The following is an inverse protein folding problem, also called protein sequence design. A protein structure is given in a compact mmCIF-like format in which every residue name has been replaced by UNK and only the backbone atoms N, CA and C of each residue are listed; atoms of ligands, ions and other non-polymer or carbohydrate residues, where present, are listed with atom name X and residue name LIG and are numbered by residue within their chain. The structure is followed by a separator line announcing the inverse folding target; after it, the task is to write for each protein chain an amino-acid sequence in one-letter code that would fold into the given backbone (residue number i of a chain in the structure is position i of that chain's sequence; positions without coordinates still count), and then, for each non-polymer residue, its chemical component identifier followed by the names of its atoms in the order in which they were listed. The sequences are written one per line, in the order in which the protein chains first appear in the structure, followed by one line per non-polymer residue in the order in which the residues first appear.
data_IF_021706546078
#
_entry.id   IF_021706546078
#
_cell.length_a   1.000
_cell.length_b   1.000
_cell.length_c   1.000
_cell.angle_alpha   90.00
_cell.angle_beta   90.00
_cell.angle_gamma   90.00
#
_symmetry.space_group_name_H-M   'P 1'
#
loop_
_entity.id
_entity.type
_entity.pdbx_description
1 polymer ?
#
# COMPACT_ATOMS: atom_id res chain seq x y z
N UNK A 1 14.92 -0.71 18.46
CA UNK A 1 15.43 -0.52 20.43
C UNK A 1 15.62 0.44 20.41
N UNK A 2 15.23 1.23 21.11
CA UNK A 2 16.03 2.63 21.76
C UNK A 2 16.80 2.21 23.01
N UNK A 3 17.86 1.76 22.34
CA UNK A 3 19.10 1.02 23.32
C UNK A 3 19.03 2.11 24.65
N UNK A 4 19.47 1.63 25.58
CA UNK A 4 19.54 2.31 26.79
C UNK A 4 21.24 2.51 27.29
N UNK A 5 21.76 1.89 26.33
CA UNK A 5 23.27 2.20 26.90
C UNK A 5 23.68 3.44 25.49
N UNK A 6 24.96 4.16 25.94
CA UNK A 6 24.81 5.79 25.26
C UNK A 6 25.92 5.22 23.79
N UNK A 7 25.50 4.64 23.04
CA UNK A 7 26.38 4.42 21.77
C UNK A 7 26.41 5.68 20.59
N UNK A 8 25.62 6.94 21.31
CA UNK A 8 26.24 8.09 20.11
C UNK A 8 27.14 8.57 20.80
N UNK A 9 27.73 8.00 22.26
CA UNK A 9 28.97 9.14 22.31
C UNK A 9 30.27 8.75 22.22
N UNK A 10 31.15 9.22 22.47
CA UNK A 10 32.40 9.61 21.86
C UNK A 10 33.57 8.10 22.72
N UNK A 11 32.50 7.98 23.64
CA UNK A 11 33.55 6.68 24.81
C UNK A 11 33.51 5.76 23.97
N UNK A 12 32.07 5.21 23.17
CA UNK A 12 31.83 3.83 22.77
C UNK A 12 32.30 3.92 21.38
N UNK A 13 32.39 5.58 19.84
CA UNK A 13 33.25 5.40 19.51
C UNK A 13 34.97 5.06 19.34
N UNK A 14 35.36 6.06 20.23
CA UNK A 14 36.79 4.84 20.83
C UNK A 14 36.60 3.46 21.27
N UNK A 15 35.97 2.89 22.22
CA UNK A 15 35.80 1.76 22.19
C UNK A 15 35.85 0.74 21.16
N UNK A 16 34.65 1.41 20.09
CA UNK A 16 34.25 -0.11 19.11
C UNK A 16 34.96 -0.11 18.14
N UNK A 17 36.45 0.29 18.35
CA UNK A 17 37.82 0.41 17.58
C UNK A 17 38.23 -0.84 17.50
N UNK A 18 38.08 -1.82 18.94
CA UNK A 18 38.63 -3.35 19.01
C UNK A 18 37.57 -4.21 19.73
N UNK A 19 37.81 -4.91 19.76
CA UNK A 19 36.89 -6.30 20.62
C UNK A 19 37.00 -5.81 22.10
N UNK A 20 38.60 -6.09 22.55
CA UNK A 20 39.08 -5.91 23.95
C UNK A 20 38.25 -5.06 24.85
N UNK A 21 38.49 -3.19 23.83
CA UNK A 21 38.08 -2.37 24.41
C UNK A 21 36.54 -2.34 24.46
N UNK A 22 35.90 -2.74 23.47
CA UNK A 22 34.66 -2.89 23.40
C UNK A 22 33.92 -3.69 24.89
N UNK A 23 34.63 -4.48 24.96
CA UNK A 23 34.24 -5.22 26.08
C UNK A 23 34.39 -5.10 27.05
N UNK A 24 36.02 -4.00 27.43
CA UNK A 24 35.64 -3.54 28.77
C UNK A 24 34.39 -2.25 29.09
N UNK A 25 34.12 -1.54 27.70
CA UNK A 25 33.19 -0.64 27.86
C UNK A 25 31.70 -0.89 28.16
N UNK A 26 31.68 -2.59 28.03
CA UNK A 26 30.66 -3.10 28.45
C UNK A 26 30.41 -3.46 29.54
N UNK A 27 31.62 -3.57 30.11
CA UNK A 27 31.61 -4.07 31.39
C UNK A 27 31.61 -2.91 32.39
N UNK A 28 31.71 -1.65 31.39
CA UNK A 28 31.44 -0.37 32.75
C UNK A 28 30.11 0.02 32.29
N UNK A 29 29.55 0.01 31.52
CA UNK A 29 27.88 -0.16 31.43
C UNK A 29 26.80 -1.21 32.43
N UNK A 30 27.61 -2.05 32.53
CA UNK A 30 27.20 -3.31 33.39
C UNK A 30 26.84 -2.46 34.62
N UNK A 31 28.20 -2.12 35.35
CA UNK A 31 28.52 -1.88 36.58
C UNK A 31 27.84 -0.55 36.97
N UNK A 32 27.85 0.75 35.76
CA UNK A 32 27.08 1.46 36.10
C UNK A 32 25.61 1.50 36.76
N UNK A 33 25.06 0.83 35.40
CA UNK A 33 23.39 0.01 35.63
C UNK A 33 23.56 -0.35 37.32
N UNK A 34 24.54 -1.33 37.54
CA UNK A 34 24.18 -1.95 39.01
C UNK A 34 23.85 -1.08 39.79
N UNK A 35 25.22 0.36 39.75
CA UNK A 35 25.25 0.98 40.78
C UNK A 35 23.76 1.57 41.23
N UNK A 36 23.12 2.19 39.83
CA UNK A 36 21.56 2.43 40.01
C UNK A 36 20.47 1.96 40.60
N UNK A 37 20.71 0.28 40.39
CA UNK A 37 20.27 -0.18 40.96
C UNK A 37 20.20 -0.59 42.43
N UNK A 38 20.78 -0.19 43.51
CA UNK A 38 21.44 -0.05 44.88
C UNK A 38 20.56 0.85 45.41
N UNK A 39 19.09 0.97 45.00
CA UNK A 39 17.95 1.99 45.73
C UNK A 39 16.76 1.21 45.38
N UNK A 40 15.79 2.22 44.90
CA UNK A 40 14.14 1.90 44.55
C UNK A 40 14.59 1.76 42.87
N UNK A 41 14.75 1.13 42.20
CA UNK A 41 15.05 1.25 40.66
C UNK A 41 14.13 1.69 40.06
N UNK A 42 14.51 2.75 38.96
CA UNK A 42 13.22 2.60 37.82
C UNK A 42 13.06 1.64 36.64
N UNK A 43 11.86 1.37 35.94
CA UNK A 43 12.12 0.51 34.82
C UNK A 43 12.99 0.61 33.84
N UNK A 44 13.38 1.70 33.17
CA UNK A 44 14.89 2.09 32.26
C UNK A 44 16.20 1.67 33.00
N UNK A 45 16.22 1.82 34.08
CA UNK A 45 17.42 1.66 34.76
C UNK A 45 17.15 -0.28 35.35
N UNK A 46 16.25 -0.91 34.79
CA UNK A 46 16.34 -2.05 34.80
C UNK A 46 16.55 -3.31 33.79
N UNK A 47 15.88 -2.36 32.82
CA UNK A 47 16.15 -2.24 31.35
C UNK A 47 17.44 -2.10 30.75
N UNK A 48 17.89 -1.23 31.17
CA UNK A 48 19.65 -1.05 30.91
C UNK A 48 20.19 -1.89 31.32
N UNK A 49 20.09 -2.14 32.35
CA UNK A 49 21.00 -3.62 33.49
C UNK A 49 20.72 -4.68 32.75
N UNK A 50 19.48 -5.28 32.12
CA UNK A 50 19.32 -6.32 31.62
C UNK A 50 20.35 -6.19 29.79
N UNK A 51 19.93 -5.33 29.15
CA UNK A 51 20.62 -4.50 27.68
C UNK A 51 21.89 -5.05 28.19
N UNK A 52 22.61 -4.32 29.53
CA UNK A 52 24.08 -4.61 29.45
C UNK A 52 24.52 -6.05 29.87
N UNK A 53 23.77 -6.45 30.59
CA UNK A 53 24.07 -7.74 30.94
C UNK A 53 23.83 -9.14 29.97
N UNK A 54 22.86 -9.01 28.70
CA UNK A 54 22.90 -9.98 27.95
C UNK A 54 24.59 -9.48 26.78
N UNK A 55 24.85 -7.84 26.92
CA UNK A 55 26.32 -8.00 25.78
C UNK A 55 27.38 -8.84 27.00
N UNK A 56 26.97 -8.51 27.90
CA UNK A 56 28.51 -9.03 28.80
C UNK A 56 28.21 -10.65 28.98
N UNK A 57 27.40 -11.45 28.47
CA UNK A 57 27.30 -13.04 28.38
C UNK A 57 26.58 -12.97 29.60
N UNK A 58 26.03 -12.12 30.73
CA UNK A 58 25.81 -12.35 31.93
C UNK A 58 24.28 -12.33 32.21
N UNK A 59 23.56 -14.00 31.78
CA UNK A 59 22.72 -14.41 31.54
C UNK A 59 22.17 -14.30 32.71
N UNK A 60 22.64 -14.88 33.78
CA UNK A 60 21.75 -14.82 35.16
C UNK A 60 21.60 -13.33 36.27
N UNK A 61 22.31 -12.48 35.67
CA UNK A 61 22.09 -10.92 35.78
C UNK A 61 20.57 -10.20 35.14
N UNK A 62 20.76 -11.07 33.61
CA UNK A 62 20.09 -10.16 32.66
C UNK A 62 18.23 -11.11 33.23
N UNK A 63 18.40 -12.60 33.26
CA UNK A 63 17.28 -12.77 33.05
C UNK A 63 16.47 -12.10 34.57
N UNK A 64 17.42 -12.16 35.84
CA UNK A 64 16.59 -11.29 37.09
C UNK A 64 16.05 -9.96 36.35
N UNK A 65 17.08 -9.30 36.30
CA UNK A 65 16.33 -7.96 35.93
C UNK A 65 15.41 -7.83 35.30
N UNK A 66 14.98 -9.14 33.72
CA UNK A 66 13.89 -8.63 33.24
C UNK A 66 12.67 -9.15 33.81
N UNK A 67 12.57 -10.29 34.06
CA UNK A 67 12.07 -11.04 35.77
C UNK A 67 11.17 -9.67 36.42
N UNK A 68 12.60 -9.07 37.31
CA UNK A 68 12.04 -8.14 38.33
C UNK A 68 11.01 -7.03 37.47
N UNK A 69 11.73 -6.30 35.84
CA UNK A 69 11.03 -5.69 35.04
C UNK A 69 9.64 -5.86 34.69
N UNK A 70 9.05 -7.26 34.13
CA UNK A 70 8.50 -7.66 33.83
C UNK A 70 7.17 -7.86 34.62
N UNK A 71 7.47 -8.25 36.19
CA UNK A 71 6.57 -8.03 37.17
C UNK A 71 6.19 -6.69 37.85
N UNK A 72 6.38 -5.70 37.14
CA UNK A 72 6.54 -3.88 37.22
C UNK A 72 5.60 -3.62 36.19
N UNK A 73 6.34 -3.69 35.57
CA UNK A 73 5.51 -3.36 33.62
C UNK A 73 5.11 -4.54 32.67
N UNK A 74 4.46 -5.24 32.68
CA UNK A 74 4.21 -6.18 32.38
C UNK A 74 3.70 -6.23 30.59
N UNK A 75 3.66 -4.83 30.55
CA UNK A 75 3.62 -4.19 28.95
C UNK A 75 4.93 -3.61 28.21
N UNK A 76 5.82 -3.58 29.02
CA UNK A 76 7.21 -3.29 28.52
C UNK A 76 7.52 -4.29 26.98
N UNK A 77 7.20 -3.92 25.73
CA UNK A 77 7.91 -4.90 24.83
C UNK A 77 9.24 -4.62 24.60
N UNK A 78 10.04 -3.91 25.09
CA UNK A 78 11.75 -4.23 24.92
C UNK A 78 11.88 -4.85 25.92
N UNK A 79 11.72 -5.46 26.86
CA UNK A 79 11.88 -6.19 27.60
C UNK A 79 11.80 -7.66 27.46
N UNK A 80 10.40 -8.08 27.03
CA UNK A 80 10.15 -8.95 25.98
C UNK A 80 11.39 -9.01 24.77
N UNK A 81 11.45 -8.33 24.32
CA UNK A 81 12.27 -8.65 23.41
C UNK A 81 13.60 -8.65 23.38
N UNK A 82 14.18 -8.49 24.49
CA UNK A 82 15.75 -8.89 25.27
C UNK A 82 15.47 -10.16 26.27
N UNK A 83 14.28 -10.64 26.67
CA UNK A 83 13.94 -12.23 27.44
C UNK A 83 13.98 -13.14 25.87
N UNK A 84 13.58 -12.60 24.63
CA UNK A 84 13.51 -13.15 23.32
C UNK A 84 15.21 -13.70 22.87
N UNK A 85 16.23 -12.97 22.84
CA UNK A 85 17.44 -12.83 22.43
C UNK A 85 18.32 -13.26 23.58
N UNK A 86 17.99 -13.32 24.84
CA UNK A 86 18.65 -13.76 25.93
C UNK A 86 18.66 -15.45 25.64
N UNK A 87 17.24 -15.84 25.74
CA UNK A 87 17.32 -17.45 25.44
C UNK A 87 17.57 -17.88 23.94
N UNK A 88 17.76 -17.18 22.72
CA UNK A 88 18.59 -17.36 21.78
C UNK A 88 19.84 -17.39 21.71
N UNK A 89 20.48 -16.30 22.48
CA UNK A 89 21.88 -16.35 23.15
C UNK A 89 22.01 -17.71 23.64
N UNK A 90 21.29 -18.40 24.39
CA UNK A 90 21.72 -19.86 25.19
C UNK A 90 20.99 -20.95 24.68
N UNK A 91 21.16 -20.73 22.81
CA UNK A 91 20.63 -21.97 21.95
C UNK A 91 19.44 -22.28 22.40
N UNK A 92 18.64 -21.50 23.20
CA UNK A 92 17.27 -22.23 23.39
C UNK A 92 15.77 -21.40 22.45
N UNK A 93 16.08 -21.82 21.75
CA UNK A 93 15.42 -21.57 20.12
C UNK A 93 13.79 -22.14 20.49
N UNK A 94 13.28 -23.28 21.05
CA UNK A 94 12.02 -23.83 21.18
C UNK A 94 11.40 -22.92 22.10
N UNK A 95 12.28 -22.21 23.47
CA UNK A 95 11.33 -21.89 24.55
C UNK A 95 11.39 -20.20 23.97
N UNK A 96 12.35 -19.85 23.05
CA UNK A 96 12.14 -18.46 22.69
C UNK A 96 10.96 -18.55 21.48
N UNK A 97 10.33 -18.68 20.69
CA UNK A 97 8.97 -19.44 20.22
C UNK A 97 8.03 -19.13 20.85
N UNK A 98 7.97 -20.18 21.91
CA UNK A 98 6.69 -20.39 22.55
C UNK A 98 6.64 -19.41 23.52
N UNK A 99 7.69 -18.93 23.98
CA UNK A 99 7.65 -17.20 25.11
C UNK A 99 7.06 -16.15 23.87
N UNK A 100 7.59 -15.95 22.46
CA UNK A 100 6.77 -14.74 21.59
C UNK A 100 5.73 -15.38 21.29
N UNK A 101 4.98 -16.62 21.24
CA UNK A 101 3.24 -16.76 21.04
C UNK A 101 2.59 -16.06 22.31
N UNK A 102 3.38 -16.66 23.35
CA UNK A 102 2.37 -16.04 24.71
C UNK A 102 2.21 -14.65 25.36
N UNK A 103 3.40 -13.96 24.66
CA UNK A 103 4.13 -12.16 24.46
C UNK A 103 3.05 -11.67 23.83
N UNK A 104 2.77 -12.16 22.61
CA UNK A 104 2.86 -10.96 21.55
C UNK A 104 1.79 -10.90 21.34
N UNK A 105 0.26 -11.61 21.54
CA UNK A 105 -1.13 -10.94 21.90
C UNK A 105 -1.74 -9.86 23.31
N UNK A 106 -0.64 -10.25 24.14
CA UNK A 106 -0.94 -9.68 25.32
C UNK A 106 0.23 -7.98 25.14
N UNK A 107 0.53 -8.24 24.28
CA UNK A 107 1.09 -6.42 23.98
C UNK A 107 0.54 -5.85 22.75
N UNK A 108 -0.12 -6.38 22.28
CA UNK A 108 -0.96 -5.87 21.32
C UNK A 108 -1.94 -4.36 21.66
N UNK A 109 -1.42 -3.20 21.10
CA UNK A 109 -1.85 -1.76 21.11
C UNK A 109 -1.81 -1.79 22.35
N UNK A 110 -0.80 -1.81 23.26
CA UNK A 110 -0.31 -1.90 24.76
C UNK A 110 1.04 -1.07 24.97
N UNK A 111 1.64 -1.93 23.94
CA UNK A 111 3.57 -0.87 23.97
C UNK A 111 3.39 -0.36 22.14
N UNK A 112 3.87 0.50 22.27
CA UNK A 112 4.36 1.22 20.87
C UNK A 112 5.50 -0.04 20.36
N UNK A 113 6.41 -0.46 20.82
CA UNK A 113 7.22 -1.44 20.25
C UNK A 113 7.19 -2.87 19.87
N UNK A 114 5.88 -3.06 20.30
CA UNK A 114 4.75 -4.93 20.24
C UNK A 114 5.20 -4.78 18.62
N UNK A 115 5.42 -4.05 17.71
CA UNK A 115 5.99 -4.61 16.31
C UNK A 115 7.32 -5.53 15.77
N UNK A 116 8.15 -5.17 16.79
CA UNK A 116 8.99 -6.19 16.47
C UNK A 116 8.85 -7.32 17.17
N UNK A 117 8.06 -7.60 18.30
CA UNK A 117 8.01 -8.78 19.02
C UNK A 117 6.99 -9.45 17.85
N UNK A 118 6.20 -8.89 16.65
CA UNK A 118 5.75 -9.39 15.54
C UNK A 118 6.55 -9.99 14.53
N UNK A 119 7.65 -9.10 14.65
CA UNK A 119 8.64 -9.66 13.26
C UNK A 119 9.35 -10.43 13.51
N UNK A 120 9.86 -10.56 14.87
CA UNK A 120 10.90 -11.63 15.32
C UNK A 120 10.35 -13.12 15.55
N UNK A 121 9.17 -12.85 15.74
CA UNK A 121 7.98 -13.56 15.65
C UNK A 121 7.97 -14.76 14.26
N UNK A 122 7.63 -14.05 13.14
CA UNK A 122 7.59 -14.19 12.02
C UNK A 122 8.79 -14.73 11.30
N UNK A 123 9.91 -14.16 11.79
CA UNK A 123 10.71 -14.82 11.37
C UNK A 123 11.25 -15.92 12.09
N UNK A 124 11.25 -16.12 13.58
CA UNK A 124 11.50 -17.12 14.03
C UNK A 124 10.42 -18.34 13.94
N UNK A 125 9.06 -18.10 13.25
CA UNK A 125 7.97 -19.31 13.15
C UNK A 125 8.93 -19.81 11.84
N UNK A 126 8.94 -19.12 11.01
CA UNK A 126 9.50 -19.48 9.26
C UNK A 126 10.83 -20.08 9.63
N UNK A 127 11.80 -19.87 10.53
CA UNK A 127 13.08 -21.00 10.72
C UNK A 127 13.43 -22.05 11.32
N UNK A 128 11.76 -22.30 12.17
CA UNK A 128 11.67 -23.64 12.49
C UNK A 128 10.93 -24.46 11.97
N UNK A 129 10.81 -24.13 10.83
CA UNK A 129 9.96 -25.28 9.76
C UNK A 129 10.42 -25.69 8.44
N UNK A 130 10.31 -27.22 8.53
CA UNK A 130 11.27 -27.79 7.76
C UNK A 130 10.59 -28.62 6.64
N UNK A 131 9.14 -27.96 6.19
CA UNK A 131 8.18 -28.20 5.32
C UNK A 131 8.37 -27.29 4.13
N UNK A 132 7.85 -27.20 3.03
CA UNK A 132 7.55 -25.87 2.02
C UNK A 132 5.55 -25.41 2.97
N UNK A 133 5.32 -26.37 3.24
CA UNK A 133 4.10 -25.32 3.92
C UNK A 133 4.58 -24.60 5.05
N UNK A 134 5.71 -25.09 5.71
CA UNK A 134 5.79 -24.66 6.85
C UNK A 134 5.77 -23.07 7.45
N UNK A 135 6.65 -22.15 6.27
CA UNK A 135 6.67 -20.91 6.25
C UNK A 135 5.31 -20.12 5.59
N UNK A 136 4.53 -21.18 5.04
CA UNK A 136 3.24 -19.73 5.41
C UNK A 136 2.35 -20.13 6.38
N UNK A 137 2.24 -21.32 7.07
CA UNK A 137 1.61 -21.62 8.32
C UNK A 137 1.97 -20.42 9.42
N UNK A 138 3.13 -20.44 9.52
CA UNK A 138 4.53 -19.78 10.24
C UNK A 138 3.79 -18.30 10.05
N UNK A 139 3.92 -17.62 8.79
CA UNK A 139 3.18 -16.74 8.88
C UNK A 139 1.77 -15.88 9.19
N UNK A 140 0.85 -17.00 8.82
CA UNK A 140 -0.33 -16.94 9.05
C UNK A 140 -0.36 -16.70 10.90
N UNK A 141 0.24 -17.19 11.54
CA UNK A 141 -0.16 -17.63 13.03
C UNK A 141 0.76 -16.35 13.35
N UNK A 142 1.63 -15.00 12.48
CA UNK A 142 1.95 -14.13 13.09
C UNK A 142 0.83 -12.98 12.83
N UNK A 143 0.29 -13.09 11.33
CA UNK A 143 -0.71 -12.34 11.16
C UNK A 143 -1.80 -12.41 12.53
N UNK A 144 -2.70 -13.64 12.49
CA UNK A 144 -3.50 -13.70 13.36
C UNK A 144 -3.41 -13.47 14.81
N UNK A 145 -1.87 -13.38 15.43
CA UNK A 145 -1.43 -13.04 17.04
C UNK A 145 -1.33 -11.17 16.89
N UNK A 146 -0.77 -11.18 15.46
CA UNK A 146 -0.92 -9.52 15.33
C UNK A 146 -2.44 -9.17 15.20
N UNK A 147 -3.31 -9.52 15.11
CA UNK A 147 -4.87 -9.56 15.07
C UNK A 147 -6.03 -9.54 13.74
N UNK A 148 -5.04 -10.16 13.28
CA UNK A 148 -5.60 -10.80 11.56
C UNK A 148 -5.73 -9.92 10.29
N UNK A 149 -5.58 -10.59 9.51
CA UNK A 149 -5.67 -9.65 7.97
C UNK A 149 -6.31 -10.50 6.85
N UNK A 150 -7.40 -10.18 5.89
CA UNK A 150 -8.02 -10.93 4.93
C UNK A 150 -7.69 -10.51 3.50
N UNK A 151 -6.27 -9.93 3.17
CA UNK A 151 -6.14 -9.39 2.35
C UNK A 151 -4.11 -9.94 2.94
N UNK A 152 -4.17 -11.15 2.94
CA UNK A 152 -2.52 -11.99 2.52
C UNK A 152 -2.76 -13.30 2.19
N UNK A 153 -2.40 -14.09 1.42
CA UNK A 153 -2.74 -14.80 0.87
C UNK A 153 -2.36 -16.54 1.81
N UNK A 154 -1.55 -16.18 2.57
CA UNK A 154 -1.77 -17.31 4.11
C UNK A 154 -2.42 -17.17 4.91
N UNK A 155 -3.20 -16.23 4.87
CA UNK A 155 -4.71 -15.92 6.03
C UNK A 155 -5.87 -16.33 5.29
N UNK A 156 -5.79 -16.37 3.38
CA UNK A 156 -7.02 -16.63 3.37
C UNK A 156 -6.67 -17.66 2.11
N UNK A 157 -5.98 -18.62 1.87
CA UNK A 157 -6.07 -19.99 1.68
C UNK A 157 -4.91 -20.79 2.45
N UNK A 158 -5.47 -22.34 2.05
CA UNK A 158 -4.24 -23.34 3.07
C UNK A 158 -2.89 -23.20 2.72
N UNK A 159 -2.15 -23.44 3.62
CA UNK A 159 -0.49 -23.01 3.27
C UNK A 159 -0.19 -24.18 2.32
N UNK A 160 -0.56 -25.24 2.17
CA UNK A 160 -0.12 -26.24 1.11
C UNK A 160 -0.46 -25.37 -0.68
N UNK A 161 -1.41 -24.62 -0.30
CA UNK A 161 -1.40 -23.77 -2.29
C UNK A 161 -0.77 -22.20 -2.07
N UNK A 162 0.06 -21.90 -1.11
CA UNK A 162 0.65 -20.52 -0.76
C UNK A 162 1.77 -20.71 -2.06
N UNK A 163 2.28 -19.81 -2.79
CA UNK A 163 3.24 -20.29 -3.62
C UNK A 163 4.37 -19.62 -3.28
N UNK A 164 5.84 -19.57 -3.00
CA UNK A 164 6.73 -18.82 -2.33
C UNK A 164 7.29 -17.45 -2.63
N UNK A 165 6.00 -17.00 -4.31
CA UNK A 165 5.96 -15.39 -4.88
C UNK A 165 5.03 -15.17 -3.61
N UNK A 166 4.13 -15.53 -3.66
CA UNK A 166 3.08 -15.08 -2.58
C UNK A 166 3.28 -15.07 -1.18
N UNK A 167 4.23 -16.12 -0.77
CA UNK A 167 4.39 -15.53 0.35
C UNK A 167 5.74 -14.27 0.67
N UNK A 168 6.72 -14.44 -0.15
CA UNK A 168 7.03 -13.08 -0.27
C UNK A 168 6.49 -11.80 0.08
N UNK A 169 5.38 -11.48 -0.83
CA UNK A 169 4.50 -10.58 -0.61
C UNK A 169 3.68 -10.41 0.42
N UNK A 170 3.49 -11.40 0.95
CA UNK A 170 3.16 -11.39 2.58
C UNK A 170 4.09 -10.98 3.47
N UNK A 171 4.94 -11.31 3.68
CA UNK A 171 5.83 -11.00 4.30
C UNK A 171 6.59 -9.73 4.23
N UNK A 172 6.39 -8.48 3.30
CA UNK A 172 6.70 -7.57 2.80
C UNK A 172 5.65 -6.69 3.58
N UNK A 173 4.03 -7.19 3.08
CA UNK A 173 3.05 -7.01 3.06
C UNK A 173 3.11 -6.52 5.44
N UNK A 174 3.95 -7.85 5.84
CA UNK A 174 3.96 -8.03 6.98
C UNK A 174 4.86 -7.02 7.66
N UNK A 175 5.92 -6.65 7.57
CA UNK A 175 7.31 -5.87 7.55
C UNK A 175 6.67 -4.41 7.12
N UNK A 176 5.72 -4.01 6.49
CA UNK A 176 5.05 -2.74 5.99
C UNK A 176 3.84 -2.22 7.35
N UNK A 177 2.73 -3.50 7.56
CA UNK A 177 1.72 -3.50 8.96
C UNK A 177 2.46 -3.54 9.62
N UNK A 178 3.50 -3.60 10.44
CA UNK A 178 4.26 -3.86 11.64
C UNK A 178 5.89 -3.10 11.70
N UNK A 179 5.97 -2.23 11.45
CA UNK A 179 7.31 -1.59 11.11
C UNK A 179 8.12 -1.43 12.61
N UNK A 180 8.94 -1.46 12.58
CA UNK A 180 10.42 -1.86 13.51
C UNK A 180 10.35 0.13 14.30
N UNK A 181 10.26 0.88 13.90
CA UNK A 181 10.08 2.32 14.04
C UNK A 181 8.57 2.88 14.32
N UNK A 182 7.47 2.02 14.27
CA UNK A 182 5.77 2.04 14.42
C UNK A 182 5.76 3.63 13.32
N UNK A 183 6.17 3.49 12.77
CA UNK A 183 5.31 4.47 11.52
C UNK A 183 4.58 3.96 10.85
N UNK A 184 3.21 4.68 10.65
CA UNK A 184 2.07 4.22 10.12
C UNK A 184 2.47 4.16 8.55
N UNK A 185 1.70 2.87 8.27
CA UNK A 185 1.98 2.57 6.56
C UNK A 185 1.32 3.96 5.49
N UNK A 186 1.76 4.45 5.57
CA UNK A 186 1.54 5.44 4.40
C UNK A 186 1.15 4.70 3.28
N UNK A 187 -0.12 4.86 2.71
CA UNK A 187 -0.97 4.35 1.61
C UNK A 187 -1.27 5.53 0.57
N UNK A 188 -1.20 5.56 -0.74
CA UNK A 188 -2.27 5.98 -1.71
C UNK A 188 -2.91 5.52 -2.38
N UNK A 189 -3.84 5.05 -2.23
CA UNK A 189 -4.98 4.17 -3.44
C UNK A 189 -4.41 5.35 -4.44
N UNK A 190 -4.03 4.89 -5.72
CA UNK A 190 -4.24 5.99 -6.40
C UNK A 190 -5.74 5.66 -7.80
N UNK A 191 -5.23 4.17 -7.73
CA UNK A 191 -6.73 3.35 -8.72
C UNK A 191 -7.65 2.39 -8.04
N UNK A 192 -8.99 2.44 -8.35
CA UNK A 192 -9.69 1.07 -8.51
C UNK A 192 -10.50 1.19 -9.97
N UNK A 193 -9.92 -0.74 -10.28
CA UNK A 193 -11.15 -0.64 -11.26
C UNK A 193 -11.62 -2.14 -10.93
N UNK A 194 -12.50 -2.31 -12.02
CA UNK A 194 -12.95 -3.91 -12.19
C UNK A 194 -12.99 -4.49 -13.70
N UNK A 195 -12.57 -5.80 -13.57
CA UNK A 195 -13.08 -6.37 -14.78
C UNK A 195 -14.41 -7.29 -15.55
N UNK A 196 -14.63 -8.00 -16.43
CA UNK A 196 -16.27 -8.25 -16.59
C UNK A 196 -16.65 -8.94 -15.77
N UNK A 197 -15.88 -9.41 -15.42
CA UNK A 197 -16.24 -11.10 -14.23
C UNK A 197 -16.64 -10.02 -12.72
N UNK A 198 -16.41 -9.11 -12.41
CA UNK A 198 -16.27 -8.03 -11.30
C UNK A 198 -15.03 -8.44 -10.82
N UNK A 199 -13.91 -8.75 -10.93
CA UNK A 199 -12.78 -9.39 -10.22
C UNK A 199 -12.58 -7.40 -10.08
N UNK A 200 -12.14 -7.36 -8.55
CA UNK A 200 -11.81 -6.11 -8.61
C UNK A 200 -10.33 -5.67 -8.70
N UNK A 201 -9.35 -4.42 -8.80
CA UNK A 201 -7.67 -4.21 -8.66
C UNK A 201 -7.52 -2.90 -8.40
N UNK A 202 -6.72 -2.60 -7.42
CA UNK A 202 -6.35 -1.78 -6.41
C UNK A 202 -4.93 -1.41 -6.57
N UNK A 203 -4.53 -0.26 -7.01
CA UNK A 203 -3.25 0.18 -7.48
C UNK A 203 -3.04 0.78 -5.80
N UNK A 204 -1.86 0.86 -5.50
CA UNK A 204 -1.62 1.47 -4.35
C UNK A 204 0.02 2.08 -4.81
N UNK A 205 0.10 3.57 -4.43
CA UNK A 205 0.76 4.20 -5.65
C UNK A 205 2.50 4.29 -4.96
N UNK A 206 2.62 4.03 -3.93
CA UNK A 206 4.01 4.64 -2.22
C UNK A 206 4.59 2.91 -2.63
N UNK A 207 3.75 1.97 -1.97
CA UNK A 207 4.76 0.38 -2.53
C UNK A 207 4.48 -0.05 -3.62
N UNK A 208 4.25 0.72 -4.23
CA UNK A 208 3.84 -0.22 -6.01
C UNK A 208 3.32 -1.35 -5.50
N UNK A 209 1.83 -1.69 -4.79
CA UNK A 209 1.01 -2.57 -4.64
C UNK A 209 -0.16 -2.98 -5.73
N UNK A 210 -0.13 -3.71 -6.12
CA UNK A 210 -1.52 -4.17 -6.88
C UNK A 210 -2.26 -5.32 -5.57
N UNK A 211 -3.17 -5.30 -5.60
CA UNK A 211 -4.14 -5.37 -4.57
C UNK A 211 -5.63 -6.40 -5.31
N UNK A 212 -5.76 -7.58 -5.51
CA UNK A 212 -6.52 -8.11 -6.46
C UNK A 212 -7.55 -9.04 -5.85
N UNK A 213 -9.23 -9.02 -5.79
CA UNK A 213 -10.24 -9.35 -5.04
C UNK A 213 -11.18 -9.53 -6.14
N UNK A 214 -11.30 -11.10 -5.71
CA UNK A 214 -12.64 -11.35 -6.88
C UNK A 214 -14.17 -10.71 -6.23
N UNK A 215 -15.31 -10.61 -7.10
CA UNK A 215 -16.52 -10.00 -7.47
C UNK A 215 -17.09 -10.55 -5.85
N UNK A 216 -16.92 -11.31 -4.84
CA UNK A 216 -17.25 -11.57 -3.40
C UNK A 216 -16.72 -10.79 -2.64
N UNK A 217 -15.86 -10.25 -2.57
CA UNK A 217 -14.28 -9.63 -2.36
C UNK A 217 -13.15 -10.21 -1.18
N UNK A 218 -13.48 -11.41 -1.94
CA UNK A 218 -11.93 -11.85 -1.06
C UNK A 218 -10.73 -12.04 -1.74
N UNK A 219 -9.77 -11.71 -1.08
CA UNK A 219 -8.46 -11.51 -1.68
C UNK A 219 -8.03 -12.58 -2.36
N UNK A 220 -7.83 -12.01 -3.93
CA UNK A 220 -6.55 -13.08 -4.77
C UNK A 220 -5.43 -12.73 -4.57
N UNK A 221 -4.98 -11.73 -4.67
CA UNK A 221 -3.92 -11.91 -5.24
C UNK A 221 -2.97 -10.59 -5.36
N UNK A 222 -1.87 -10.27 -4.31
CA UNK A 222 -0.85 -9.23 -4.03
C UNK A 222 -0.03 -9.39 -5.05
N UNK A 223 0.35 -8.21 -5.49
CA UNK A 223 1.41 -8.11 -6.81
C UNK A 223 2.46 -7.14 -5.97
N UNK A 224 4.15 -6.83 -6.84
CA UNK A 224 4.92 -6.11 -6.13
C UNK A 224 5.38 -5.58 -7.61
N UNK A 225 6.25 -4.12 -7.62
CA UNK A 225 6.66 -4.16 -8.85
C UNK A 225 7.78 -5.02 -9.33
N UNK A 226 8.09 -5.96 -8.52
CA UNK A 226 9.03 -7.46 -8.69
C UNK A 226 8.66 -8.38 -9.70
N UNK A 227 6.92 -8.40 -9.18
CA UNK A 227 5.99 -9.69 -9.92
C UNK A 227 5.92 -8.48 -11.69
N UNK A 228 5.66 -7.58 -11.96
CA UNK A 228 5.46 -7.09 -12.64
C UNK A 228 6.53 -6.91 -13.60
N UNK A 229 7.83 -6.69 -14.02
CA UNK A 229 8.90 -6.26 -14.15
C UNK A 229 9.43 -7.57 -14.90
N UNK A 230 9.08 -8.77 -14.90
CA UNK A 230 8.96 -10.18 -15.89
C UNK A 230 10.63 -10.25 -15.72
N UNK A 231 11.58 -9.76 -14.93
CA UNK A 231 12.52 -10.46 -14.38
C UNK A 231 13.23 -9.72 -13.45
N UNK A 232 13.91 -10.64 -12.63
CA UNK A 232 15.00 -9.95 -11.71
C UNK A 232 15.66 -8.47 -12.22
N UNK A 233 15.14 -7.25 -11.59
CA UNK A 233 15.93 -5.99 -11.97
C UNK A 233 15.88 -5.92 -13.23
N UNK A 234 14.66 -4.65 -13.46
CA UNK A 234 14.89 -4.06 -14.80
C UNK A 234 15.07 -2.89 -14.20
N UNK A 235 15.87 -2.00 -14.23
CA UNK A 235 16.60 -0.37 -13.31
C UNK A 235 15.60 0.01 -12.24
N UNK A 236 16.19 -0.41 -11.23
CA UNK A 236 15.86 0.10 -9.93
C UNK A 236 15.93 2.12 -9.95
N UNK A 237 16.15 2.37 -10.45
CA UNK A 237 16.48 3.80 -11.05
C UNK A 237 15.24 4.19 -11.94
N UNK A 238 14.50 3.79 -12.36
CA UNK A 238 12.87 3.66 -13.15
C UNK A 238 11.96 3.25 -11.98
N UNK A 239 11.62 4.21 -11.15
CA UNK A 239 10.47 4.36 -10.32
C UNK A 239 9.55 3.95 -10.68
N UNK A 240 9.08 2.86 -10.52
CA UNK A 240 7.42 2.48 -11.59
C UNK A 240 6.32 3.61 -10.53
N UNK A 241 6.11 4.60 -10.61
CA UNK A 241 4.72 5.13 -10.23
C UNK A 241 3.86 4.62 -10.62
N UNK A 242 2.95 3.82 -10.23
CA UNK A 242 1.74 3.86 -10.41
C UNK A 242 0.55 4.64 -10.22
N UNK A 243 0.37 5.12 -11.32
CA UNK A 243 -0.61 6.30 -11.88
C UNK A 243 -2.70 5.20 -11.47
N UNK A 244 -1.86 4.86 -12.39
CA UNK A 244 -3.84 4.47 -12.97
C UNK A 244 -3.97 2.76 -13.84
N UNK A 245 -4.73 2.07 -13.50
CA UNK A 245 -4.71 0.52 -13.92
C UNK A 245 -6.03 0.58 -14.72
N UNK A 246 -6.43 -0.55 -16.16
CA UNK A 246 -7.69 -0.98 -16.58
C UNK A 246 -7.16 -2.10 -17.26
N UNK A 247 -8.71 -2.73 -17.46
CA UNK A 247 -9.09 -4.18 -17.39
C UNK A 247 -9.54 -4.29 -19.01
N UNK A 248 -9.15 -4.91 -20.34
CA UNK A 248 -9.89 -4.90 -21.44
C UNK A 248 -11.17 -6.61 -21.07
N UNK A 249 -11.45 -6.53 -22.20
CA UNK A 249 -12.66 -7.76 -21.99
C UNK A 249 -11.65 -9.02 -22.23
N UNK A 250 -10.59 -8.56 -22.53
CA UNK A 250 -10.19 -10.30 -22.63
C UNK A 250 -9.31 -9.99 -21.61
N UNK A 251 -9.04 -9.93 -20.33
CA UNK A 251 -8.38 -10.18 -19.24
C UNK A 251 -7.33 -9.49 -19.21
N UNK A 252 -6.79 -8.58 -20.31
CA UNK A 252 -5.34 -7.72 -20.32
C UNK A 252 -5.56 -6.90 -19.56
N UNK A 253 -4.38 -6.73 -18.75
CA UNK A 253 -3.95 -5.30 -17.56
C UNK A 253 -3.45 -4.29 -18.35
N UNK A 254 -3.59 -3.04 -18.58
CA UNK A 254 -2.92 -2.21 -18.89
C UNK A 254 -2.58 -1.21 -17.32
N UNK A 255 -1.49 -0.91 -17.70
CA UNK A 255 -0.50 -0.39 -16.48
C UNK A 255 0.18 1.10 -16.83
N UNK A 256 -0.42 2.22 -16.42
CA UNK A 256 -0.02 3.28 -16.46
C UNK A 256 0.77 3.99 -15.36
N UNK A 257 1.99 4.64 -15.64
CA UNK A 257 3.09 4.90 -14.38
C UNK A 257 4.38 5.70 -15.03
N UNK A 258 5.07 5.83 -14.51
CA UNK A 258 6.25 7.07 -14.56
C UNK A 258 6.81 6.48 -15.92
N UNK A 259 6.77 5.63 -16.44
CA UNK A 259 7.17 5.16 -17.88
C UNK A 259 6.46 5.84 -18.87
N UNK A 260 7.12 6.55 -19.57
CA UNK A 260 6.13 7.00 -20.98
C UNK A 260 5.73 6.32 -21.95
N UNK A 261 5.34 4.96 -21.31
CA UNK A 261 4.71 4.23 -22.16
C UNK A 261 3.41 3.35 -21.42
N UNK A 262 2.33 2.42 -21.64
CA UNK A 262 1.39 1.84 -20.96
C UNK A 262 1.81 0.67 -20.97
N UNK A 263 1.93 -0.43 -20.33
CA UNK A 263 2.21 -2.31 -20.03
C UNK A 263 1.17 -2.49 -19.90
N UNK A 264 1.74 -3.63 -21.21
CA UNK A 264 0.06 -4.39 -21.12
C UNK A 264 0.67 -6.16 -20.52
N UNK A 265 -0.06 -6.39 -19.90
CA UNK A 265 -0.34 -7.68 -19.20
C UNK A 265 -1.15 -8.39 -19.78
N UNK A 266 -0.86 -9.81 -19.71
CA UNK A 266 -1.77 -11.03 -19.66
C UNK A 266 -2.71 -10.97 -18.44
N UNK A 267 -4.00 -11.54 -18.69
CA UNK A 267 -4.57 -11.51 -17.43
C UNK A 267 -3.86 -12.60 -16.24
N UNK A 268 -2.84 -13.15 -16.71
CA UNK A 268 -1.72 -13.89 -15.83
C UNK A 268 -0.70 -13.35 -15.54
N UNK A 269 -0.75 -12.03 -16.12
CA UNK A 269 -0.11 -10.87 -15.28
C UNK A 269 1.37 -11.05 -16.04
N UNK A 270 1.44 -12.15 -17.15
CA UNK A 270 2.36 -12.12 -17.54
C UNK A 270 2.87 -10.92 -18.57
N UNK A 271 4.18 -10.05 -19.14
CA UNK A 271 4.11 -9.09 -19.73
C UNK A 271 3.54 -9.80 -21.79
N UNK A 272 3.45 -8.75 -22.13
CA UNK A 272 2.72 -8.80 -23.52
C UNK A 272 3.05 -8.22 -24.54
N UNK A 273 3.09 -6.83 -23.94
CA UNK A 273 3.14 -5.44 -24.72
C UNK A 273 3.70 -4.20 -24.06
N UNK A 274 3.89 -3.48 -25.00
CA UNK A 274 4.28 -1.62 -24.60
C UNK A 274 3.16 -0.46 -25.30
N UNK A 275 2.42 -0.38 -24.97
CA UNK A 275 2.12 0.76 -26.05
C UNK A 275 2.71 2.10 -25.94
N UNK A 276 3.36 2.18 -27.32
CA UNK A 276 4.26 3.70 -27.48
C UNK A 276 3.89 5.12 -27.12
N UNK A 277 4.41 5.77 -26.47
CA UNK A 277 3.25 7.39 -26.72
C UNK A 277 3.68 7.43 -28.21
N UNK A 278 2.62 8.53 -28.14
CA UNK A 278 3.03 9.58 -29.46
C UNK A 278 4.31 10.05 -29.67
N UNK A 279 5.40 10.29 -31.00
CA UNK A 279 5.84 11.31 -30.95
C UNK A 279 6.38 12.59 -30.46
N UNK A 280 7.08 12.68 -29.51
CA UNK A 280 6.95 14.24 -28.03
C UNK A 280 8.54 14.51 -28.12
N UNK A 281 8.89 15.95 -27.53
CA UNK A 281 10.33 16.87 -27.74
C UNK A 281 10.10 16.51 -26.10
N UNK A 282 9.25 16.09 -25.33
CA UNK A 282 9.16 16.20 -24.02
C UNK A 282 8.86 14.34 -23.67
N UNK A 283 8.88 14.32 -22.24
CA UNK A 283 8.72 13.11 -21.34
C UNK A 283 7.18 13.16 -21.34
N UNK A 284 6.47 11.99 -22.08
CA UNK A 284 5.44 12.11 -22.04
C UNK A 284 4.64 10.67 -20.92
N UNK A 285 3.95 11.13 -19.85
CA UNK A 285 3.93 10.68 -18.25
C UNK A 285 2.41 10.37 -18.78
N UNK A 286 1.81 8.86 -18.91
CA UNK A 286 0.54 8.36 -19.01
C UNK A 286 -0.15 8.06 -17.45
N UNK A 287 -1.27 9.51 -17.10
CA UNK A 287 -1.78 9.65 -16.07
C UNK A 287 -3.10 8.86 -15.51
N UNK A 288 -4.15 7.76 -17.07
CA UNK A 288 -5.07 7.97 -17.11
C UNK A 288 -5.29 6.94 -17.98
N UNK A 289 -5.19 5.44 -17.79
CA UNK A 289 -5.87 4.62 -18.71
C UNK A 289 -7.51 3.87 -18.73
N UNK A 290 -8.06 3.99 -20.37
CA UNK A 290 -9.54 3.48 -19.95
C UNK A 290 -9.32 2.24 -20.92
N UNK A 291 -10.61 1.33 -21.48
CA UNK A 291 -10.11 0.62 -22.26
C UNK A 291 -11.81 -0.24 -22.51
N UNK A 292 -12.12 -0.19 -23.56
CA UNK A 292 -13.72 -0.20 -23.99
C UNK A 292 -13.63 -1.76 -24.16
N UNK A 293 -14.87 -2.29 -24.50
CA UNK A 293 -15.18 -3.41 -24.91
C UNK A 293 -15.03 -4.52 -26.51
N UNK A 294 -13.95 -3.81 -27.13
CA UNK A 294 -13.42 -3.77 -28.12
C UNK A 294 -11.95 -4.15 -28.29
N UNK A 295 -11.33 -3.92 -27.11
CA UNK A 295 -9.78 -4.14 -26.18
C UNK A 295 -9.24 -2.44 -27.06
N UNK A 296 -9.57 -1.71 -27.19
CA UNK A 296 -8.49 -0.21 -27.82
C UNK A 296 -8.81 0.18 -26.42
N UNK A 297 -7.81 1.10 -26.28
CA UNK A 297 -7.06 1.62 -24.64
C UNK A 297 -6.99 3.11 -25.20
N UNK A 298 -7.56 3.95 -24.36
CA UNK A 298 -7.46 5.52 -24.48
C UNK A 298 -7.05 5.57 -22.96
N UNK A 299 -5.74 7.05 -23.46
CA UNK A 299 -4.73 7.11 -22.21
C UNK A 299 -4.76 8.65 -22.66
N UNK A 300 -4.68 9.21 -21.61
CA UNK A 300 -4.27 11.10 -20.83
C UNK A 300 -2.87 10.66 -20.85
N UNK A 301 -2.17 11.86 -21.58
CA UNK A 301 -0.65 11.80 -21.38
C UNK A 301 -0.37 13.42 -20.63
N UNK A 302 0.72 13.36 -19.51
CA UNK A 302 0.99 14.63 -18.89
C UNK A 302 1.93 15.23 -20.11
N UNK A 303 1.62 16.12 -20.39
CA UNK A 303 1.84 17.47 -21.43
C UNK A 303 1.25 17.37 -23.01
N UNK A 304 0.46 15.96 -22.39
CA UNK A 304 0.40 16.04 -24.53
C UNK A 304 -1.28 16.45 -24.41
N UNK A 305 -1.91 17.22 -25.25
CA UNK A 305 -3.65 17.14 -25.17
C UNK A 305 -4.29 16.46 -25.91
N UNK A 306 -5.67 16.23 -25.98
CA UNK A 306 -6.65 15.31 -26.04
C UNK A 306 -6.33 13.72 -25.57
N UNK A 307 -7.12 12.91 -25.87
CA UNK A 307 -7.52 12.09 -25.77
C UNK A 307 -6.79 10.79 -26.67
N UNK A 308 -5.35 10.34 -26.16
CA UNK A 308 -4.48 9.29 -27.24
C UNK A 308 -5.62 7.96 -27.17
N UNK A 309 -5.32 7.36 -27.87
CA UNK A 309 -6.01 6.00 -28.31
C UNK A 309 -5.27 5.07 -29.36
N UNK A 310 -5.22 3.90 -28.75
CA UNK A 310 -4.66 2.37 -29.40
C UNK A 310 -5.97 1.36 -29.27
N UNK A 311 -5.64 0.96 -31.22
CA UNK A 311 -6.49 -0.28 -30.90
C UNK A 311 -5.89 -1.41 -30.52
N UNK A 312 -6.67 -2.55 -30.59
CA UNK A 312 -6.14 -3.84 -29.36
C UNK A 312 -5.01 -4.46 -29.88
N UNK A 313 -4.85 -4.02 -31.28
CA UNK A 313 -3.52 -3.91 -31.35
C UNK A 313 -2.34 -3.82 -30.79
N UNK A 314 -2.13 -2.61 -30.58
CA UNK A 314 -1.28 -1.35 -29.70
C UNK A 314 -1.17 -0.84 -30.64
N UNK A 315 -1.99 -0.17 -31.64
CA UNK A 315 -1.33 0.87 -32.58
C UNK A 315 -2.07 1.91 -32.65
N UNK A 316 -0.87 3.38 -32.40
CA UNK A 316 -1.80 4.34 -32.01
C UNK A 316 -2.60 5.06 -33.26
N UNK A 317 -3.67 5.23 -33.21
CA UNK A 317 -4.88 5.72 -33.93
C UNK A 317 -4.93 7.40 -34.25
N UNK A 318 -4.25 7.77 -33.28
CA UNK A 318 -4.43 9.61 -33.15
C UNK A 318 -4.97 9.98 -31.77
N UNK A 319 -5.04 11.41 -32.06
CA UNK A 319 -5.98 11.64 -30.68
C UNK A 319 -7.26 12.41 -31.23
N UNK A 320 -8.36 12.78 -30.08
CA UNK A 320 -9.47 13.51 -30.25
C UNK A 320 -10.18 13.86 -29.09
N UNK A 321 -10.65 14.76 -29.48
CA UNK A 321 -11.22 15.93 -27.65
C UNK A 321 -9.98 16.54 -27.45
N UNK A 322 -10.75 17.75 -26.37
CA UNK A 322 -9.96 18.96 -25.83
C UNK A 322 -10.23 18.97 -24.11
N UNK A 323 -9.17 18.81 -23.84
CA UNK A 323 -8.72 18.79 -22.46
C UNK A 323 -8.34 20.02 -21.85
N UNK A 324 -9.05 20.87 -20.88
CA UNK A 324 -8.71 22.20 -20.27
C UNK A 324 -6.83 21.90 -19.60
N UNK A 325 -6.57 23.51 -19.94
CA UNK A 325 -5.28 23.30 -19.53
C UNK A 325 -4.86 24.71 -18.29
N UNK A 326 -4.17 24.36 -17.35
CA UNK A 326 -3.80 24.94 -16.51
C UNK A 326 -3.03 26.06 -16.96
N UNK A 327 -3.64 27.65 -16.71
CA UNK A 327 -3.30 28.66 -17.82
C UNK A 327 -2.06 29.83 -17.24
N UNK A 328 -1.92 28.95 -15.52
CA UNK A 328 -1.03 29.92 -14.88
C UNK A 328 0.38 29.14 -15.05
N UNK A 329 0.53 27.87 -15.33
CA UNK A 329 1.38 26.87 -15.74
C UNK A 329 1.38 26.35 -16.73
N UNK A 330 0.80 26.58 -17.66
CA UNK A 330 0.81 25.92 -19.04
C UNK A 330 0.83 24.23 -18.98
N UNK A 331 0.71 23.98 -18.67
CA UNK A 331 0.22 22.07 -17.89
C UNK A 331 -1.15 22.02 -18.14
N UNK A 332 -1.54 20.55 -18.51
CA UNK A 332 -3.10 19.71 -18.32
C UNK A 332 -3.45 19.63 -17.21
N UNK A 333 -5.13 19.68 -17.14
CA UNK A 333 -5.56 19.67 -16.60
C UNK A 333 -6.43 18.36 -16.07
N UNK A 334 -5.90 16.78 -15.89
CA UNK A 334 -6.94 16.07 -16.21
C UNK A 334 -6.83 14.80 -15.11
N UNK A 335 -8.28 14.13 -15.22
CA UNK A 335 -8.38 13.55 -13.67
C UNK A 335 -9.73 12.58 -14.75
N UNK A 336 -9.15 11.28 -15.07
CA UNK A 336 -9.89 10.13 -15.04
C UNK A 336 -10.28 10.02 -16.73
N UNK A 337 -10.12 8.81 -17.15
CA UNK A 337 -10.72 8.44 -18.32
C UNK A 337 -12.11 7.10 -17.69
N UNK A 338 -13.17 7.26 -18.34
CA UNK A 338 -13.75 5.71 -18.27
C UNK A 338 -14.59 5.47 -19.66
N UNK A 339 -14.34 3.98 -19.81
CA UNK A 339 -15.57 3.95 -21.19
C UNK A 339 -16.83 3.42 -20.43
N UNK A 340 -17.78 3.71 -21.22
CA UNK A 340 -19.37 3.34 -21.13
C UNK A 340 -19.33 1.74 -21.78
N UNK A 341 -20.57 1.38 -21.37
CA UNK A 341 -20.38 0.13 -22.14
C UNK A 341 -20.61 0.02 -23.82
N UNK A 342 -21.02 0.92 -24.13
CA UNK A 342 -21.60 1.44 -25.40
C UNK A 342 -20.27 1.53 -26.05
N UNK A 343 -19.02 2.02 -25.28
CA UNK A 343 -17.67 2.44 -26.06
C UNK A 343 -17.49 3.62 -26.22
N UNK A 344 -18.17 4.40 -25.73
CA UNK A 344 -18.35 5.95 -25.56
C UNK A 344 -17.22 6.62 -24.32
N UNK A 345 -16.41 7.00 -25.10
CA UNK A 345 -15.58 7.43 -23.47
C UNK A 345 -15.80 8.97 -22.77
N UNK A 346 -15.78 8.65 -21.13
CA UNK A 346 -15.96 9.48 -20.33
C UNK A 346 -14.45 10.14 -20.09
N UNK A 347 -14.51 12.01 -20.35
CA UNK A 347 -13.03 12.34 -19.72
C UNK A 347 -14.04 13.25 -18.64
N UNK A 348 -12.78 13.20 -17.74
CA UNK A 348 -13.38 14.04 -15.89
C UNK A 348 -11.91 15.02 -16.29
N UNK A 349 -12.27 16.63 -16.23
CA UNK A 349 -11.19 17.77 -16.01
C UNK A 349 -11.70 18.27 -14.80
N UNK A 350 -12.44 18.14 -13.86
CA UNK A 350 -12.74 18.36 -12.32
C UNK A 350 -14.17 19.69 -12.96
N UNK A 351 -13.93 20.40 -13.69
CA UNK A 351 -15.06 21.60 -14.20
C UNK A 351 -16.29 20.68 -15.18
N UNK A 352 -16.14 19.79 -15.60
CA UNK A 352 -16.81 19.27 -16.98
C UNK A 352 -16.31 17.35 -16.85
N UNK A 353 -17.16 16.68 -17.12
CA UNK A 353 -17.80 15.24 -17.68
C UNK A 353 -17.86 15.45 -18.93
N UNK A 354 -16.86 15.20 -19.60
CA UNK A 354 -17.36 15.68 -21.42
C UNK A 354 -17.58 13.64 -21.95
N UNK A 355 -18.39 13.73 -22.51
CA UNK A 355 -18.51 12.32 -23.56
C UNK A 355 -18.25 12.00 -24.68
N UNK A 356 -17.28 11.37 -24.86
CA UNK A 356 -16.98 11.22 -26.94
C UNK A 356 -17.29 10.06 -27.21
N UNK A 357 -17.34 10.23 -28.57
CA UNK A 357 -17.39 8.71 -29.75
C UNK A 357 -15.62 8.50 -29.94
N UNK A 358 -15.30 7.68 -29.86
CA UNK A 358 -13.64 7.47 -30.26
C UNK A 358 -13.30 8.27 -31.14
N UNK A 359 -12.77 9.12 -31.49
CA UNK A 359 -11.96 9.26 -32.89
C UNK A 359 -12.69 11.06 -33.51
N UNK A 360 -13.85 11.37 -32.72
CA UNK A 360 -14.55 12.19 -32.68
C UNK A 360 -14.53 13.72 -31.94
N UNK A 361 -13.51 14.64 -32.58
CA UNK A 361 -13.70 15.96 -31.69
C UNK A 361 -14.91 16.52 -31.01
N UNK A 362 -15.70 16.85 -31.36
CA UNK A 362 -16.87 16.96 -30.52
C UNK A 362 -17.64 15.80 -29.65
N UNK A 363 -17.59 16.55 -28.10
CA UNK A 363 -18.35 15.88 -27.22
C UNK A 363 -20.10 15.28 -27.92
N UNK A 364 -20.26 13.92 -27.45
CA UNK A 364 -21.61 13.95 -27.76
C UNK A 364 -22.58 14.86 -26.46
N UNK A 365 -21.66 14.97 -25.23
CA UNK A 365 -22.59 15.22 -24.26
C UNK A 365 -21.12 15.93 -23.37
N UNK A 366 -21.83 16.87 -22.32
CA UNK A 366 -20.80 17.89 -21.65
C UNK A 366 -22.06 18.02 -20.47
N UNK A 367 -21.35 18.14 -19.51
CA UNK A 367 -21.59 17.87 -17.93
C UNK A 367 -21.05 19.19 -17.18
N UNK A 368 -21.57 20.15 -16.66
CA UNK A 368 -20.40 21.04 -15.84
C UNK A 368 -20.78 20.45 -14.47
N UNK A 369 -20.37 20.57 -13.75
CA UNK A 369 -19.65 20.50 -12.34
C UNK A 369 -20.09 21.52 -11.40
N UNK A 370 -20.72 21.51 -10.61
CA UNK A 370 -20.54 23.00 -9.54
C UNK A 370 -18.66 23.29 -9.56
N UNK A 371 -18.78 25.09 -9.59
CA UNK A 371 -17.67 25.22 -9.86
C UNK A 371 -16.35 24.70 -8.38
N UNK A 372 -15.85 23.59 -8.09
CA UNK A 372 -15.17 23.57 -6.93
C UNK A 372 -14.30 24.21 -6.99
N UNK A 373 -14.19 25.25 -6.11
CA UNK A 373 -13.65 26.39 -6.31
C UNK A 373 -12.54 26.44 -4.70
N UNK A 374 -11.27 26.19 -4.94
CA UNK A 374 -10.15 25.72 -4.22
C UNK A 374 -8.81 26.88 -4.32
N UNK A 375 -8.80 27.87 -3.45
CA UNK A 375 -7.55 28.28 -4.04
C UNK A 375 -6.33 27.65 -4.25
N UNK A 376 -6.35 26.66 -3.89
CA UNK A 376 -4.68 25.75 -3.86
C UNK A 376 -4.85 24.80 -5.38
N UNK A 377 -5.10 25.67 -6.24
CA UNK A 377 -4.97 24.89 -7.59
C UNK A 377 -3.79 24.75 -8.56
N UNK A 378 -2.71 25.86 -7.73
CA UNK A 378 -1.37 26.65 -8.37
C UNK A 378 -0.36 25.44 -7.61
N UNK A 379 -0.23 24.91 -6.90
CA UNK A 379 0.60 24.11 -5.90
C UNK A 379 1.20 23.15 -6.93
N UNK A 380 2.42 23.18 -7.02
CA UNK A 380 3.11 22.54 -7.95
C UNK A 380 3.28 21.18 -7.45
N UNK A 381 3.34 21.29 -6.18
CA UNK A 381 3.75 19.64 -5.45
C UNK A 381 2.41 19.26 -5.06
N UNK A 382 0.90 19.89 -5.37
CA UNK A 382 -0.38 19.18 -5.97
C UNK A 382 -0.57 17.97 -7.05
N UNK A 383 -0.66 16.98 -6.79
CA UNK A 383 -0.59 15.76 -7.12
C UNK A 383 -0.81 15.47 -8.44
N UNK A 384 -0.97 15.03 -9.74
CA UNK A 384 -1.37 15.28 -11.10
C UNK A 384 -2.41 13.99 -11.81
N UNK A 385 -2.74 13.62 -10.59
CA UNK A 385 -4.40 12.45 -11.17
C UNK A 385 -5.22 12.15 -10.71
N UNK A 386 -5.97 13.69 -9.75
CA UNK A 386 -6.80 13.21 -8.66
C UNK A 386 -8.08 13.29 -9.40
N UNK A 387 -8.76 12.62 -9.94
CA UNK A 387 -10.31 12.17 -9.73
C UNK A 387 -10.65 10.92 -10.35
N UNK A 388 -11.26 10.09 -9.80
CA UNK A 388 -11.77 9.24 -10.66
C UNK A 388 -13.01 9.54 -11.45
N UNK A 389 -13.41 8.81 -12.65
CA UNK A 389 -15.05 8.91 -13.17
C UNK A 389 -14.90 7.35 -13.63
N UNK A 390 -16.21 6.72 -13.26
CA UNK A 390 -16.79 5.37 -13.88
C UNK A 390 -18.05 5.89 -14.09
N UNK A 391 -18.08 4.88 -15.59
CA UNK A 391 -19.63 5.35 -16.71
C UNK A 391 -19.84 3.49 -16.83
N UNK A 392 -20.77 3.57 -16.38
CA UNK A 392 -21.78 2.47 -16.26
C UNK A 392 -23.06 1.99 -15.57
N UNK A 393 -24.04 1.02 -16.34
CA UNK A 393 -25.05 1.04 -16.31
C UNK A 393 -26.23 2.30 -16.35
N UNK A 394 -25.95 2.99 -16.87
CA UNK A 394 -26.37 4.05 -17.47
C UNK A 394 -25.99 4.85 -16.40
N UNK A 395 -25.26 5.45 -15.37
CA UNK A 395 -24.35 6.06 -14.39
C UNK A 395 -23.14 6.92 -15.17
N UNK A 396 -22.88 8.33 -14.72
CA UNK A 396 -22.21 8.69 -14.45
C UNK A 396 -21.46 9.24 -13.31
N UNK A 397 -20.33 8.70 -12.89
CA UNK A 397 -20.44 8.92 -11.24
C UNK A 397 -18.93 9.47 -11.86
N UNK A 398 -18.57 10.42 -10.39
CA UNK A 398 -17.01 10.90 -10.28
C UNK A 398 -16.70 11.52 -8.72
N UNK A 399 -15.31 11.21 -8.82
CA UNK A 399 -14.59 11.75 -7.47
C UNK A 399 -15.10 13.50 -7.15
N UNK A 400 -15.11 13.93 -6.42
CA UNK A 400 -15.23 15.04 -6.00
C UNK A 400 -14.19 15.15 -4.30
N UNK A 401 -12.90 14.89 -5.10
CA UNK A 401 -11.63 14.72 -3.70
C UNK A 401 -11.71 15.97 -2.89
N UNK A 402 -12.02 17.17 -3.46
CA UNK A 402 -12.01 18.38 -2.59
C UNK A 402 -13.71 18.14 -1.58
N UNK A 403 -14.00 17.97 -2.35
CA UNK A 403 -15.32 18.08 -1.67
C UNK A 403 -15.54 16.73 -0.64
N UNK A 404 -14.63 15.81 -0.83
CA UNK A 404 -14.81 14.50 0.16
C UNK A 404 -16.43 13.67 -0.27
N UNK A 405 -16.79 13.82 -1.41
CA UNK A 405 -18.17 13.45 -1.91
C UNK A 405 -17.82 12.17 -3.27
N UNK A 406 -18.43 12.13 -3.50
CA UNK A 406 -18.88 11.56 -5.16
C UNK A 406 -19.92 11.82 -5.48
N UNK A 407 -19.98 12.54 -6.98
CA UNK A 407 -21.21 12.85 -7.99
C UNK A 407 -21.82 12.29 -8.59
N UNK A 408 -23.08 11.97 -8.77
CA UNK A 408 -23.54 11.27 -9.75
C UNK A 408 -24.62 12.40 -10.90
N UNK A 409 -24.00 11.86 -11.94
CA UNK A 409 -24.52 12.65 -12.77
C UNK A 409 -26.06 12.54 -13.51
N UNK A 410 -26.90 13.41 -13.82
CA UNK A 410 -28.34 13.18 -13.96
C UNK A 410 -28.10 13.55 -15.66
N UNK A 411 -29.47 12.61 -15.53
CA UNK A 411 -29.86 12.95 -17.72
C UNK A 411 -29.84 14.25 -18.17
N UNK A 412 -30.67 15.19 -17.05
CA UNK A 412 -30.69 16.32 -17.49
C UNK A 412 -29.67 17.41 -17.15
N UNK A 413 -28.18 16.54 -16.88
CA UNK A 413 -27.02 17.37 -16.97
C UNK A 413 -26.96 18.11 -15.43
N UNK A 414 -27.62 17.91 -13.93
CA UNK A 414 -27.00 18.09 -12.94
C UNK A 414 -26.29 17.18 -12.37
N UNK A 415 -25.49 17.46 -11.10
CA UNK A 415 -24.93 16.46 -10.50
C UNK A 415 -25.45 16.41 -8.88
N UNK A 416 -25.87 15.26 -8.48
CA UNK A 416 -26.08 15.32 -7.09
C UNK A 416 -25.39 14.35 -6.56
N UNK A 417 -24.62 14.75 -5.05
CA UNK A 417 -24.06 13.77 -4.19
C UNK A 417 -24.57 13.09 -3.56
N UNK A 418 -23.72 11.47 -3.43
CA UNK A 418 -23.70 10.39 -2.89
C UNK A 418 -24.00 10.57 -1.34
N UNK A 419 -25.15 10.25 -0.69
CA UNK A 419 -25.26 10.48 0.60
C UNK A 419 -24.64 9.56 1.89
N UNK A 420 -24.41 9.49 2.33
CA UNK A 420 -23.87 9.04 3.98
C UNK A 420 -22.39 8.09 3.76
N UNK A 421 -21.56 8.70 2.93
CA UNK A 421 -20.26 7.90 2.78
C UNK A 421 -19.27 8.16 3.29
N UNK A 422 -19.20 9.34 4.34
CA UNK A 422 -18.37 9.64 5.46
C UNK A 422 -16.72 9.86 4.71
N UNK A 423 -16.27 10.50 3.60
CA UNK A 423 -15.38 10.02 2.66
C UNK A 423 -14.48 11.07 3.20
N UNK A 424 -13.35 11.09 2.50
CA UNK A 424 -11.70 12.02 2.44
C UNK A 424 -10.90 11.52 1.98
N UNK A 425 -11.18 12.83 0.99
CA UNK A 425 -10.49 12.88 -0.66
C UNK A 425 -10.04 11.54 -1.53
N UNK A 426 -11.61 10.93 -1.67
CA UNK A 426 -11.56 10.14 -2.63
C UNK A 426 -10.82 10.03 -3.79
N UNK A 427 -9.71 9.28 -4.73
CA UNK A 427 -9.11 9.23 -5.62
C UNK A 427 -9.96 9.17 -6.91
N UNK A 428 -10.45 7.65 -7.17
CA UNK A 428 -10.86 7.02 -7.97
C UNK A 428 -12.59 6.00 -7.71
N UNK A 429 -12.47 6.07 -8.53
CA UNK A 429 -14.12 4.78 -8.23
C UNK A 429 -14.33 3.89 -9.30
N UNK A 430 -14.76 2.88 -9.29
CA UNK A 430 -15.43 1.65 -10.58
C UNK A 430 -16.58 1.76 -10.05
N UNK A 431 -17.00 0.62 -10.94
CA UNK A 431 -18.06 0.48 -11.59
C UNK A 431 -18.07 -1.21 -11.67
N UNK A 432 -18.44 -1.78 -10.89
CA UNK A 432 -18.57 -3.43 -11.58
C UNK A 432 -19.78 -4.22 -12.36
N UNK A 433 -19.97 -5.01 -13.28
CA UNK A 433 -21.13 -5.18 -14.38
C UNK A 433 -22.54 -5.78 -12.86
N UNK A 434 -22.37 -5.87 -11.42
CA UNK A 434 -23.31 -6.01 -10.98
C UNK A 434 -23.89 -4.89 -10.65
N UNK A 435 -23.66 -3.42 -10.92
CA UNK A 435 -23.77 -1.84 -10.44
C UNK A 435 -23.30 -1.95 -8.86
N UNK A 436 -21.93 -2.79 -8.54
CA UNK A 436 -21.44 -2.31 -7.24
C UNK A 436 -20.51 -1.67 -7.31
N UNK A 437 -20.76 -0.57 -6.26
CA UNK A 437 -19.40 0.89 -6.31
C UNK A 437 -18.37 0.53 -5.53
N UNK A 438 -17.16 0.10 -6.07
CA UNK A 438 -15.88 0.80 -5.56
C UNK A 438 -15.05 1.75 -5.37
N UNK A 439 -15.00 2.43 -4.04
CA UNK A 439 -13.95 3.90 -4.47
C UNK A 439 -13.05 3.43 -3.16
N UNK A 440 -11.77 3.87 -3.99
CA UNK A 440 -10.48 4.77 -3.36
C UNK A 440 -11.22 6.13 -2.26
N UNK A 441 -11.20 5.36 -1.43
CA UNK A 441 -11.21 6.61 -0.18
C UNK A 441 -9.97 6.88 0.41
N UNK A 442 -8.98 7.13 -0.16
CA UNK A 442 -7.29 7.35 -0.03
C UNK A 442 -7.10 8.29 1.07
N UNK A 443 -7.82 9.78 1.28
CA UNK A 443 -7.47 10.25 2.62
C UNK A 443 -8.43 9.56 4.10
N UNK A 444 -8.72 8.59 3.73
CA UNK A 444 -9.08 7.60 5.05
C UNK A 444 -8.23 6.15 4.59
N UNK A 445 -7.03 5.99 3.31
CA UNK A 445 -6.39 4.55 3.26
C UNK A 445 -7.41 3.94 3.11
N UNK A 446 -8.51 3.55 2.41
CA UNK A 446 -9.44 2.49 2.58
C UNK A 446 -10.24 1.98 1.09
N UNK A 447 -10.17 0.77 0.66
CA UNK A 447 -11.22 0.76 -0.46
C UNK A 447 -12.88 0.46 0.62
N UNK A 448 -13.45 1.20 -0.04
CA UNK A 448 -15.20 1.17 0.01
C UNK A 448 -15.45 0.54 -1.06
N UNK A 449 -16.50 -0.84 -0.99
CA UNK A 449 -17.71 -1.14 -1.96
C UNK A 449 -18.44 -1.44 -1.38
N UNK A 450 -19.64 -0.53 -2.32
CA UNK A 450 -20.75 -0.23 -1.91
C UNK A 450 -21.98 -1.51 -2.79
N UNK A 451 -22.84 -2.21 -2.42
CA UNK A 451 -23.63 -2.56 -2.99
C UNK A 451 -25.10 -3.08 -2.60
N UNK A 452 -26.11 -2.64 -2.92
CA UNK A 452 -27.85 -2.55 -2.68
C UNK A 452 -27.49 -1.10 -1.65
N UNK A 453 -26.79 -0.01 -1.73
CA UNK A 453 -26.95 1.15 -0.18
C UNK A 453 -26.23 0.14 0.80
N UNK A 454 -25.41 -0.91 0.52
CA UNK A 454 -24.68 -1.87 1.86
C UNK A 454 -23.38 -1.51 1.45
N UNK A 455 -23.14 -0.58 2.63
CA UNK A 455 -21.98 -0.01 2.56
C UNK A 455 -20.66 -0.93 3.12
N UNK A 456 -19.48 -1.58 2.88
CA UNK A 456 -18.37 -2.46 3.75
C UNK A 456 -16.70 -1.75 3.25
N UNK A 457 -15.86 -1.98 3.54
CA UNK A 457 -14.65 -2.25 3.56
C UNK A 457 -13.89 -3.56 3.10
N UNK A 458 -13.62 -3.18 2.17
CA UNK A 458 -12.62 -4.60 1.44
C UNK A 458 -11.45 -4.21 1.36
N UNK A 459 -10.87 -3.15 1.69
CA UNK A 459 -9.27 -3.57 1.47
C UNK A 459 -8.96 -1.95 2.76
N UNK A 460 -8.59 -2.34 4.18
CA UNK A 460 -8.30 -1.18 5.24
C UNK A 460 -7.72 -2.20 6.38
N UNK A 461 -6.99 -1.14 7.13
CA UNK A 461 -6.19 -1.72 7.94
C UNK A 461 -5.84 -0.32 9.38
N UNK A 462 -6.12 -0.76 10.21
CA UNK A 462 -5.88 0.44 11.41
C UNK A 462 -4.37 1.11 11.69
N UNK A 463 -3.41 0.40 10.75
CA UNK A 463 -1.78 0.43 10.78
C UNK A 463 -1.81 1.37 9.44
N UNK A 464 -2.88 1.23 8.58
CA UNK A 464 -3.11 2.42 7.46
C UNK A 464 -3.56 3.84 7.90
N UNK A 465 -2.50 4.59 6.88
CA UNK A 465 -2.62 6.15 6.78
C UNK A 465 -2.19 6.62 5.40
N UNK A 466 -3.67 7.38 5.04
CA UNK A 466 -4.02 8.04 3.81
C UNK A 466 -2.64 8.99 3.71
N UNK A 467 -1.97 9.24 2.44
CA UNK A 467 -1.71 10.05 2.18
C UNK A 467 -2.16 10.36 0.78
N UNK A 468 -2.75 11.82 0.61
CA UNK A 468 -3.48 12.64 -0.26
C UNK A 468 -1.86 13.56 -1.10
#
# INVERSE_FOLDING_TARGET
MSSRLPYASEAFETAAQSAETLARWEQEQLKHFQQRLKGAPRPEDLLGAAEAAIRCADAASAQKHLEQLLSRAPQEADAHYLQVMLRLGQSQEAEALDYLRQCTPKLKNKSPDHARLHALLAERLQASSNDTAGPASALKEAFELAGGINFAHCTTRPATEVSPAQLAFDQELFEALWPWDQTPLQLRFSSVHTDSQGQVYITEQRRRWIFVFDAAGRFVQGLTERDLAGSQLVFPEQGFDLTCAATDNLGQHYIAGQSDCIQVFSSDWQPLRQLTPPASQRSLRPLSVATDSQGNAFVLYLHLGGIHWFNAEGYHMGSFGQNSIMPTVGKNYFCGLSCTPEGDVALYDRSTVQIFAPGQDAPLARFELPQLSAEAFDDENYPFCWNGVAAGAGKVLVCDTHGHQILQLTREGQSEALPNLALKQPFDLALAPDDTLYIADTGQARILKIQNGTQQVLLGHPAFQGVV
#
